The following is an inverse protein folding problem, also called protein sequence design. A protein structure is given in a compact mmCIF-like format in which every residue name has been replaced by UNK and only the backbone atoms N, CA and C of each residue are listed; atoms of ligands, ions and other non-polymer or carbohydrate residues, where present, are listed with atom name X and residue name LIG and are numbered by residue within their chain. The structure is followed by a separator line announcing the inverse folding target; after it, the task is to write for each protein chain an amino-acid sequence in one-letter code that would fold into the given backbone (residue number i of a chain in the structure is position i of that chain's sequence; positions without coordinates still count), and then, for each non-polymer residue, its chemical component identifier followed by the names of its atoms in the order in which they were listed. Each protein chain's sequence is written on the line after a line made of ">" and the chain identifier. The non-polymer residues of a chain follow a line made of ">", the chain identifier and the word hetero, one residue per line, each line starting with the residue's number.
data_IF_629689926105
#
_entry.id   IF_629689926105
#
_cell.length_a   1.000
_cell.length_b   1.000
_cell.length_c   1.000
_cell.angle_alpha   90.00
_cell.angle_beta   90.00
_cell.angle_gamma   90.00
#
_symmetry.space_group_name_H-M   'P 1'
#
loop_
_entity.id
_entity.type
_entity.pdbx_description
1 polymer ?
#
# COMPACT_ATOMS: atom_id res chain seq x y z
N UNK A 1 24.53 2.59 -68.01
CA UNK A 1 25.68 1.78 -68.50
C UNK A 1 26.16 0.99 -67.10
N UNK A 2 26.50 -0.31 -67.53
CA UNK A 2 26.53 -1.15 -66.75
C UNK A 2 27.58 -1.33 -65.76
N UNK A 3 28.12 -1.59 -64.49
CA UNK A 3 29.11 -2.47 -64.17
C UNK A 3 28.72 -3.14 -63.16
N UNK A 4 28.65 -4.34 -63.48
CA UNK A 4 28.87 -5.64 -62.78
C UNK A 4 30.90 -5.52 -63.12
N UNK A 5 31.19 -6.47 -61.64
CA UNK A 5 32.41 -7.37 -61.25
C UNK A 5 32.94 -7.00 -60.55
N UNK A 6 33.25 -8.37 -59.47
CA UNK A 6 34.24 -9.70 -59.62
C UNK A 6 34.26 -9.79 -58.73
N UNK A 7 33.85 -11.18 -58.34
CA UNK A 7 34.63 -12.48 -58.31
C UNK A 7 35.33 -12.90 -57.20
N UNK A 8 35.39 -14.06 -55.96
CA UNK A 8 36.42 -14.50 -55.38
C UNK A 8 37.44 -13.99 -54.64
N UNK A 9 37.93 -14.61 -53.75
CA UNK A 9 38.19 -16.49 -53.66
C UNK A 9 38.39 -16.39 -52.04
N UNK A 10 38.35 -17.77 -51.23
CA UNK A 10 39.01 -19.00 -50.45
C UNK A 10 39.07 -17.75 -49.01
N UNK A 11 38.83 -18.98 -48.05
CA UNK A 11 39.74 -19.93 -47.15
C UNK A 11 38.95 -20.07 -45.92
N UNK A 12 39.58 -21.76 -45.44
CA UNK A 12 40.28 -22.04 -44.55
C UNK A 12 38.73 -21.87 -43.37
N UNK A 13 37.62 -22.92 -42.82
CA UNK A 13 36.94 -23.52 -41.88
C UNK A 13 37.55 -24.23 -40.77
N UNK A 14 37.87 -23.53 -39.88
CA UNK A 14 38.23 -23.99 -38.79
C UNK A 14 37.47 -24.75 -37.63
N UNK A 15 37.17 -25.50 -37.37
CA UNK A 15 36.04 -26.26 -36.49
C UNK A 15 35.95 -25.62 -34.84
N UNK A 16 35.41 -24.55 -34.34
CA UNK A 16 35.06 -24.39 -33.36
C UNK A 16 33.92 -24.86 -32.31
N UNK A 17 34.35 -25.07 -31.49
CA UNK A 17 33.08 -25.76 -30.59
C UNK A 17 31.96 -25.00 -30.32
N UNK A 18 30.45 -25.29 -30.41
CA UNK A 18 29.68 -24.17 -30.42
C UNK A 18 29.30 -24.42 -28.53
N UNK A 19 29.36 -23.21 -28.40
CA UNK A 19 28.89 -23.07 -26.41
C UNK A 19 27.61 -22.75 -27.19
N UNK A 20 26.71 -23.36 -27.33
CA UNK A 20 24.81 -23.08 -26.82
C UNK A 20 25.05 -22.22 -25.28
N UNK A 21 24.67 -20.70 -25.62
CA UNK A 21 24.24 -20.07 -24.91
C UNK A 21 22.70 -20.26 -24.42
N UNK A 22 22.34 -21.06 -23.41
CA UNK A 22 20.43 -20.76 -23.07
C UNK A 22 20.61 -19.36 -22.64
N UNK A 23 19.56 -18.82 -23.26
CA UNK A 23 19.04 -17.22 -22.84
C UNK A 23 18.37 -17.34 -21.85
N UNK A 24 18.79 -16.56 -20.69
CA UNK A 24 18.31 -16.51 -19.52
C UNK A 24 16.86 -15.32 -20.04
N UNK A 25 16.16 -15.88 -19.91
CA UNK A 25 15.07 -15.09 -19.17
C UNK A 25 15.10 -13.94 -18.38
N UNK A 26 15.47 -12.85 -18.21
CA UNK A 26 15.61 -11.89 -17.06
C UNK A 26 14.36 -11.80 -16.75
N UNK A 27 14.25 -12.00 -15.47
CA UNK A 27 12.99 -11.27 -14.65
C UNK A 27 13.05 -9.87 -14.60
N UNK A 28 12.55 -9.29 -15.29
CA UNK A 28 12.42 -7.68 -14.82
C UNK A 28 12.18 -7.29 -13.74
N UNK A 29 13.06 -6.71 -12.89
CA UNK A 29 13.16 -6.57 -11.46
C UNK A 29 11.63 -5.60 -11.79
N UNK A 30 10.85 -5.87 -10.39
CA UNK A 30 9.28 -4.75 -10.71
C UNK A 30 9.91 -3.60 -10.90
N UNK A 31 9.22 -2.47 -11.60
CA UNK A 31 9.61 -1.37 -12.19
C UNK A 31 9.09 -0.38 -11.15
N UNK A 32 9.98 0.35 -10.09
CA UNK A 32 10.61 0.93 -8.68
C UNK A 32 8.76 1.67 -9.11
N UNK A 33 7.88 1.03 -8.12
CA UNK A 33 6.54 1.14 -7.94
C UNK A 33 5.91 2.43 -7.07
N UNK A 34 5.31 3.51 -7.65
CA UNK A 34 4.36 4.29 -6.99
C UNK A 34 4.56 4.25 -5.28
N UNK A 35 5.40 5.11 -4.79
CA UNK A 35 5.66 4.79 -3.43
C UNK A 35 4.17 4.42 -2.63
N UNK A 36 2.80 5.28 -3.25
CA UNK A 36 1.73 4.61 -2.70
C UNK A 36 0.97 3.42 -3.13
N UNK A 37 1.05 2.20 -2.77
CA UNK A 37 0.25 0.95 -3.64
C UNK A 37 -1.28 1.19 -3.80
N UNK A 38 -1.36 0.67 -5.08
CA UNK A 38 -2.51 1.02 -5.59
C UNK A 38 -3.83 0.26 -5.13
N UNK A 39 -4.30 0.06 -4.47
CA UNK A 39 -5.12 -0.18 -3.50
C UNK A 39 -5.79 1.32 -2.75
N UNK A 40 -4.76 1.69 -2.29
CA UNK A 40 -4.53 2.88 -1.40
C UNK A 40 -5.10 4.38 -2.44
N UNK A 41 -4.41 4.16 -3.97
CA UNK A 41 -4.79 5.00 -4.37
C UNK A 41 -6.11 5.03 -4.90
N UNK A 42 -6.74 3.54 -5.57
CA UNK A 42 -8.08 3.52 -5.96
C UNK A 42 -9.11 4.10 -4.81
N UNK A 43 -9.01 4.03 -3.33
CA UNK A 43 -10.09 4.00 -2.03
C UNK A 43 -9.42 5.35 -2.12
N UNK A 44 -8.53 6.24 -2.29
CA UNK A 44 -8.33 7.55 -2.10
C UNK A 44 -8.98 8.45 -3.42
N UNK A 45 -9.02 7.91 -5.07
CA UNK A 45 -9.84 8.33 -5.44
C UNK A 45 -11.54 8.28 -5.39
N UNK A 46 -11.86 6.83 -4.83
CA UNK A 46 -13.39 6.61 -4.21
C UNK A 46 -13.73 8.55 -3.90
N UNK A 47 -13.31 8.95 -2.72
CA UNK A 47 -13.47 9.34 -1.67
C UNK A 47 -13.11 10.74 -1.95
N UNK A 48 -11.98 11.02 -3.01
CA UNK A 48 -10.98 12.07 -3.12
C UNK A 48 -9.84 12.62 -2.46
N UNK A 49 -9.70 11.84 -1.18
CA UNK A 49 -8.61 12.11 0.01
C UNK A 49 -7.39 11.95 -1.27
N UNK A 50 -6.09 12.67 -0.61
CA UNK A 50 -5.03 12.49 -1.15
C UNK A 50 -4.51 10.96 -0.90
N UNK A 51 -3.89 10.16 -1.69
CA UNK A 51 -3.24 8.92 -1.37
C UNK A 51 -2.46 8.56 -0.83
N UNK A 52 -1.27 9.64 -0.78
CA UNK A 52 -0.37 9.88 0.05
C UNK A 52 -0.97 10.05 1.69
N UNK A 53 -1.97 10.95 2.00
CA UNK A 53 -2.57 11.16 3.30
C UNK A 53 -3.04 9.70 4.23
N UNK A 54 -3.92 9.27 3.31
CA UNK A 54 -4.51 8.08 3.52
C UNK A 54 -3.47 7.31 3.99
N UNK A 55 -2.91 6.71 3.13
CA UNK A 55 -1.78 5.49 3.17
C UNK A 55 -0.66 6.27 4.72
N UNK A 56 -0.39 7.37 4.54
CA UNK A 56 0.66 8.26 6.15
C UNK A 56 -0.08 7.75 6.88
N UNK A 57 -1.95 7.93 7.22
CA UNK A 57 -2.66 7.80 8.34
C UNK A 57 -2.78 5.97 8.53
N UNK A 58 -2.90 5.12 7.52
CA UNK A 58 -2.71 3.71 7.62
C UNK A 58 -1.18 3.29 8.14
N UNK A 59 -0.24 4.08 7.61
CA UNK A 59 1.08 3.49 8.33
C UNK A 59 1.48 4.25 9.89
N UNK A 60 0.76 5.16 10.17
CA UNK A 60 0.90 5.86 11.46
C UNK A 60 0.29 4.71 12.20
N UNK A 61 -1.22 3.99 12.02
CA UNK A 61 -2.13 3.13 12.87
C UNK A 61 -1.82 1.86 13.16
N UNK A 62 -1.26 0.77 11.88
CA UNK A 62 -0.81 -0.44 12.16
C UNK A 62 0.53 -0.48 11.32
N UNK A 63 1.59 0.22 11.30
CA UNK A 63 2.53 -0.23 9.98
C UNK A 63 3.14 -2.02 11.12
N UNK A 64 3.92 -2.13 10.41
CA UNK A 64 4.40 -3.87 10.18
C UNK A 64 6.14 -3.52 9.81
N UNK A 65 7.04 -3.49 10.64
CA UNK A 65 8.26 -4.01 9.58
C UNK A 65 8.57 -5.29 9.09
N UNK A 66 8.51 -5.64 7.22
CA UNK A 66 8.81 -6.56 6.61
C UNK A 66 9.75 -6.49 5.98
N UNK A 67 10.30 -8.06 5.61
CA UNK A 67 11.62 -7.78 4.44
C UNK A 67 11.57 -6.72 3.62
N UNK A 68 10.00 -6.53 2.66
CA UNK A 68 10.33 -5.56 1.68
C UNK A 68 9.28 -3.81 2.23
N UNK A 69 9.71 -3.69 3.60
CA UNK A 69 9.85 -2.84 4.35
C UNK A 69 8.96 -2.66 5.19
N UNK A 70 8.44 -1.05 5.49
CA UNK A 70 7.27 -0.91 6.85
C UNK A 70 6.05 -1.06 5.88
N UNK A 71 4.85 -1.28 6.29
CA UNK A 71 3.70 -1.64 5.81
C UNK A 71 2.74 -1.68 6.46
N UNK A 72 1.30 -1.15 6.71
CA UNK A 72 0.35 -0.83 7.36
C UNK A 72 0.21 -3.02 7.34
N UNK A 73 -0.44 -3.02 8.55
CA UNK A 73 -0.53 -4.79 9.11
C UNK A 73 -2.29 -4.55 9.17
N UNK A 74 -3.30 -5.37 8.41
CA UNK A 74 -4.72 -5.27 8.14
C UNK A 74 -5.08 -6.25 9.42
N UNK A 75 -4.66 -7.17 10.16
CA UNK A 75 -5.10 -7.95 11.34
C UNK A 75 -4.70 -7.53 12.46
N UNK A 76 -4.92 -5.80 12.72
CA UNK A 76 -4.16 -5.55 14.04
C UNK A 76 -5.30 -5.02 14.65
N UNK A 77 -5.33 -5.29 16.13
CA UNK A 77 -6.47 -5.05 17.59
C UNK A 77 -5.21 -3.95 18.16
N UNK A 78 -6.22 -2.89 18.78
CA UNK A 78 -6.05 -2.20 19.59
C UNK A 78 -6.79 -2.29 20.58
N UNK A 79 -6.76 -2.69 21.97
CA UNK A 79 -7.64 -2.65 22.72
C UNK A 79 -7.49 -2.36 24.39
N UNK A 80 -8.15 -1.13 24.64
CA UNK A 80 -7.89 -0.36 25.93
C UNK A 80 -6.27 0.27 25.79
N UNK A 81 -5.77 0.25 24.74
CA UNK A 81 -4.50 1.42 24.38
C UNK A 81 -3.20 -0.01 24.03
N UNK A 82 -3.64 -0.77 23.89
CA UNK A 82 -3.22 -2.36 23.83
C UNK A 82 -3.06 -3.00 22.42
N UNK A 83 -1.81 -2.73 22.02
CA UNK A 83 -1.68 -3.30 20.37
C UNK A 83 -1.47 -4.78 20.29
N UNK A 84 -2.24 -5.42 19.55
CA UNK A 84 -2.13 -6.63 18.88
C UNK A 84 -1.90 -6.92 17.43
N UNK A 85 -1.51 -8.17 16.95
CA UNK A 85 -1.48 -8.47 15.95
C UNK A 85 -1.64 -9.55 15.58
N UNK A 86 -1.94 -9.97 14.58
CA UNK A 86 -2.49 -11.82 13.78
C UNK A 86 -2.05 -11.89 13.09
N UNK A 87 -1.88 -13.50 12.64
CA UNK A 87 -1.36 -13.97 11.18
C UNK A 87 -2.21 -14.20 9.89
N UNK A 88 -3.45 -13.88 10.47
CA UNK A 88 -4.89 -13.94 9.78
C UNK A 88 -6.13 -13.29 10.29
N UNK A 89 -6.96 -13.11 9.00
CA UNK A 89 -8.45 -12.11 9.08
C UNK A 89 -9.01 -13.34 10.16
N UNK A 90 -8.68 -14.14 10.36
CA UNK A 90 -9.81 -15.33 11.28
C UNK A 90 -9.37 -15.04 12.15
N UNK A 91 -7.99 -15.04 12.49
CA UNK A 91 -6.78 -15.06 13.87
C UNK A 91 -7.41 -14.10 14.68
N UNK A 92 -7.47 -12.89 14.11
CA UNK A 92 -7.88 -11.10 14.67
C UNK A 92 -9.77 -11.20 14.45
N UNK A 93 -10.17 -11.75 13.74
CA UNK A 93 -11.46 -11.69 14.23
C UNK A 93 -12.06 -12.66 15.55
N UNK A 94 -11.53 -13.88 15.52
CA UNK A 94 -11.68 -14.35 16.96
C UNK A 94 -10.98 -13.87 17.74
N UNK A 95 -10.00 -13.26 18.12
CA UNK A 95 -9.60 -12.41 19.01
C UNK A 95 -10.84 -11.26 19.27
N UNK A 96 -10.81 -10.48 18.78
CA UNK A 96 -11.57 -9.21 18.65
C UNK A 96 -12.89 -9.51 19.51
N UNK A 97 -13.74 -10.79 19.15
CA UNK A 97 -15.02 -11.68 20.14
C UNK A 97 -14.36 -11.62 21.46
N UNK A 98 -13.36 -12.23 22.02
CA UNK A 98 -13.23 -12.50 22.82
C UNK A 98 -13.24 -11.02 23.76
N UNK A 99 -12.19 -9.87 23.20
CA UNK A 99 -11.73 -8.84 23.78
C UNK A 99 -13.38 -7.85 23.97
N UNK A 100 -14.50 -8.40 22.86
CA UNK A 100 -15.60 -7.41 23.44
C UNK A 100 -16.35 -8.35 24.07
N UNK A 101 -16.31 -9.26 24.63
CA UNK A 101 -16.73 -9.44 26.01
C UNK A 101 -16.13 -8.76 27.13
N UNK A 102 -15.17 -8.06 27.37
CA UNK A 102 -14.23 -7.53 28.33
C UNK A 102 -14.06 -6.22 28.33
N UNK A 103 -14.50 -5.43 26.92
CA UNK A 103 -14.21 -4.11 26.60
C UNK A 103 -15.40 -3.69 26.07
N UNK A 104 -15.97 -2.18 26.21
CA UNK A 104 -16.52 -1.47 25.62
C UNK A 104 -16.09 -1.13 24.30
N UNK A 105 -16.70 -0.94 23.26
CA UNK A 105 -16.69 -1.08 21.73
C UNK A 105 -15.99 0.45 21.85
N UNK A 106 -15.94 1.47 22.63
CA UNK A 106 -15.13 2.50 22.02
C UNK A 106 -13.32 2.87 22.41
N UNK A 107 -13.20 1.71 23.04
CA UNK A 107 -11.69 1.09 23.10
C UNK A 107 -11.25 0.10 22.59
N UNK A 108 -11.43 0.01 21.17
CA UNK A 108 -11.56 -1.09 20.41
C UNK A 108 -11.27 -0.58 19.22
N UNK A 109 -9.71 -0.18 18.30
CA UNK A 109 -9.83 -0.09 16.65
C UNK A 109 -9.46 -1.34 16.27
N UNK A 110 -10.24 -1.41 15.49
CA UNK A 110 -9.38 -2.13 14.58
C UNK A 110 -8.82 -2.07 12.83
N UNK A 111 -8.25 -2.99 12.48
CA UNK A 111 -7.91 -2.95 10.95
C UNK A 111 -6.77 -2.56 10.42
N UNK A 112 -6.50 -2.41 9.06
CA UNK A 112 -5.41 -1.58 8.41
C UNK A 112 -5.10 -0.13 8.98
N UNK A 113 -6.52 0.56 9.09
CA UNK A 113 -6.26 2.21 9.74
C UNK A 113 -6.76 2.38 11.15
N UNK A 114 -6.87 1.35 11.66
CA UNK A 114 -7.30 1.07 13.47
C UNK A 114 -8.57 2.19 13.55
N UNK A 115 -9.59 1.92 12.85
CA UNK A 115 -11.40 2.02 13.05
C UNK A 115 -11.51 1.80 14.41
N UNK A 116 -12.19 2.84 14.89
CA UNK A 116 -12.79 2.73 16.34
C UNK A 116 -13.93 2.17 16.40
N UNK A 117 -14.38 0.95 16.70
CA UNK A 117 -15.75 0.18 16.12
C UNK A 117 -16.68 0.98 17.57
N UNK A 118 -16.42 1.65 18.17
CA UNK A 118 -17.70 2.58 19.41
C UNK A 118 -17.87 3.66 18.26
N UNK A 119 -16.78 4.22 18.35
CA UNK A 119 -17.69 5.92 17.27
C UNK A 119 -17.70 5.24 15.66
N UNK A 120 -16.94 4.51 15.11
CA UNK A 120 -16.99 4.40 13.86
C UNK A 120 -17.99 3.12 13.02
N UNK A 121 -18.70 2.46 13.82
CA UNK A 121 -18.70 1.22 13.93
C UNK A 121 -20.17 0.77 12.78
N UNK A 122 -20.39 2.12 12.84
CA UNK A 122 -21.78 2.08 11.46
C UNK A 122 -21.35 2.00 10.10
N UNK A 123 -20.14 2.07 9.88
CA UNK A 123 -19.38 2.17 8.51
C UNK A 123 -19.31 0.32 7.99
N UNK A 124 -19.68 -0.62 9.18
CA UNK A 124 -19.69 -1.96 8.61
C UNK A 124 -21.07 -2.78 8.92
N UNK A 125 -21.30 -3.94 8.13
CA UNK A 125 -22.12 -4.21 7.82
C UNK A 125 -21.89 -5.49 8.76
N UNK A 126 -21.09 -5.82 9.39
CA UNK A 126 -20.05 -6.83 10.91
C UNK A 126 -18.85 -6.70 11.36
N UNK A 127 -18.69 -7.30 12.27
CA UNK A 127 -16.98 -6.56 13.19
C UNK A 127 -16.28 -7.62 12.26
N UNK A 128 -16.32 -8.96 11.27
CA UNK A 128 -16.07 -9.46 10.44
C UNK A 128 -15.20 -8.65 9.57
N UNK A 129 -16.16 -7.79 9.12
CA UNK A 129 -15.70 -6.90 7.44
C UNK A 129 -15.28 -5.66 8.04
N UNK A 130 -15.06 -5.52 9.42
CA UNK A 130 -14.29 -4.93 9.90
C UNK A 130 -12.65 -4.45 9.72
N UNK A 131 -12.75 -5.88 9.82
CA UNK A 131 -11.28 -6.84 9.47
C UNK A 131 -10.95 -7.06 7.97
N UNK A 132 -12.16 -6.71 7.00
CA UNK A 132 -11.60 -6.46 5.58
C UNK A 132 -10.89 -5.34 5.19
N UNK A 133 -9.64 -5.24 4.58
CA UNK A 133 -8.87 -4.30 4.67
C UNK A 133 -9.23 -3.10 3.46
N UNK A 134 -10.08 -3.84 2.47
CA UNK A 134 -10.45 -2.74 2.10
C UNK A 134 -11.82 -1.60 2.54
N UNK A 135 -12.38 -2.70 2.63
CA UNK A 135 -13.72 -1.82 3.22
C UNK A 135 -13.15 -1.05 5.15
N UNK A 136 -12.34 -1.16 5.42
CA UNK A 136 -11.68 -0.47 6.52
C UNK A 136 -11.20 0.56 6.05
N UNK A 137 -10.08 0.13 5.18
CA UNK A 137 -9.83 1.72 4.46
C UNK A 137 -10.78 2.65 3.97
N UNK A 138 -11.91 2.14 3.16
CA UNK A 138 -13.17 2.99 2.70
C UNK A 138 -13.32 3.86 4.27
N UNK A 139 -13.62 2.96 5.09
CA UNK A 139 -14.66 3.64 6.46
C UNK A 139 -13.34 4.71 6.97
N UNK A 140 -11.83 4.53 6.98
CA UNK A 140 -10.74 5.63 6.85
C UNK A 140 -10.73 6.87 6.17
N UNK A 141 -10.82 6.42 5.02
CA UNK A 141 -11.07 7.36 3.73
C UNK A 141 -12.18 8.59 3.61
N UNK A 142 -13.54 8.04 4.46
CA UNK A 142 -14.38 8.89 4.55
C UNK A 142 -14.19 9.88 6.07
N UNK A 143 -14.02 8.71 7.15
CA UNK A 143 -13.59 9.44 8.33
C UNK A 143 -12.34 10.89 7.99
N UNK A 144 -11.51 10.63 7.12
CA UNK A 144 -10.62 11.62 6.66
C UNK A 144 -11.23 12.40 5.86
N UNK A 145 -11.52 12.29 4.93
CA UNK A 145 -12.56 13.28 4.42
C UNK A 145 -13.32 13.98 4.70
N UNK A 146 -14.07 13.31 6.42
CA UNK A 146 -15.20 14.23 6.93
C UNK A 146 -14.60 15.28 7.66
N UNK A 147 -12.98 14.88 8.03
CA UNK A 147 -12.03 15.84 8.70
C UNK A 147 -11.48 16.50 8.43
N UNK A 148 -11.54 16.55 7.16
CA UNK A 148 -11.12 18.06 5.86
C UNK A 148 -12.46 18.43 5.48
N UNK A 149 -13.07 18.30 5.54
CA UNK A 149 -14.30 19.43 5.71
C UNK A 149 -15.07 20.18 6.68
N UNK A 150 -14.62 19.16 8.00
CA UNK A 150 -15.58 20.41 9.44
C UNK A 150 -13.72 21.61 9.27
N UNK A 151 -12.49 20.99 8.71
CA UNK A 151 -11.79 22.23 8.93
C UNK A 151 -11.25 22.17 7.25
N UNK A 152 -11.39 22.44 6.48
CA UNK A 152 -10.46 22.60 4.71
C UNK A 152 -9.13 23.47 4.93
N UNK A 153 -8.48 22.97 3.55
CA UNK A 153 -7.00 23.50 4.51
C UNK A 153 -5.55 22.78 4.24
N UNK A 154 -5.51 21.73 5.00
CA UNK A 154 -5.15 20.82 5.65
C UNK A 154 -5.07 19.07 6.02
N UNK A 155 -4.75 18.74 4.94
CA UNK A 155 -4.66 16.63 5.36
C UNK A 155 -4.28 16.55 6.49
N UNK A 156 -2.53 17.04 6.79
CA UNK A 156 -2.26 16.97 8.28
C UNK A 156 -3.64 17.52 9.68
N UNK A 157 -4.02 18.60 9.26
CA UNK A 157 -5.20 19.16 9.88
C UNK A 157 -6.44 17.60 10.62
N UNK A 158 -6.75 17.63 9.14
CA UNK A 158 -8.03 16.21 9.03
C UNK A 158 -6.85 14.57 9.62
N UNK A 159 -5.76 14.49 9.56
CA UNK A 159 -5.34 13.68 10.33
C UNK A 159 -5.35 13.68 11.62
N UNK A 160 -4.64 14.73 12.32
CA UNK A 160 -4.84 15.13 13.70
C UNK A 160 -6.66 14.96 14.28
N UNK A 161 -7.13 14.95 13.64
CA UNK A 161 -8.89 15.56 14.14
C UNK A 161 -9.10 13.39 13.74
N UNK A 162 -8.62 13.04 12.66
CA UNK A 162 -9.35 11.79 12.72
C UNK A 162 -8.66 10.81 13.83
N UNK A 163 -7.68 10.77 14.33
CA UNK A 163 -6.84 10.35 15.95
C UNK A 163 -7.62 10.73 16.93
N UNK A 164 -8.10 11.72 16.96
CA UNK A 164 -8.43 12.53 17.87
C UNK A 164 -9.05 14.00 17.89
N UNK A 165 -10.69 14.03 17.47
CA UNK A 165 -11.31 14.80 17.08
C UNK A 165 -11.60 16.25 18.20
N UNK A 166 -10.98 15.69 19.30
CA UNK A 166 -11.23 16.75 20.25
C UNK A 166 -10.49 17.85 19.89
N UNK A 167 -8.95 18.07 19.00
CA UNK A 167 -7.45 18.05 18.99
C UNK A 167 -6.78 18.25 19.80
N UNK A 168 -6.39 19.87 20.22
CA UNK A 168 -5.21 19.71 21.59
C UNK A 168 -3.52 19.33 21.59
N UNK A 169 -3.37 18.76 22.86
CA UNK A 169 -1.72 17.77 22.26
C UNK A 169 -2.14 16.68 21.60
N UNK A 170 -2.88 15.99 22.05
CA UNK A 170 -2.58 14.57 21.34
C UNK A 170 -2.80 14.57 19.64
N UNK A 171 -3.77 14.95 18.65
CA UNK A 171 -3.68 15.46 17.83
C UNK A 171 -2.21 16.18 17.12
N UNK A 172 -2.11 17.39 17.90
CA UNK A 172 -0.33 17.81 17.57
C UNK A 172 0.30 16.42 17.28
N UNK A 173 0.67 16.16 18.47
CA UNK A 173 1.31 15.00 18.48
C UNK A 173 1.10 13.80 17.14
N UNK A 174 -0.10 13.39 17.39
CA UNK A 174 -0.03 12.39 15.91
C UNK A 174 0.17 12.85 14.24
N UNK A 175 -0.25 14.52 14.24
CA UNK A 175 0.00 15.06 13.07
C UNK A 175 1.78 14.94 12.70
N UNK A 176 2.30 15.07 13.75
CA UNK A 176 3.67 15.03 13.42
C UNK A 176 3.87 13.55 13.09
N UNK A 177 3.62 12.48 13.79
CA UNK A 177 3.85 10.92 13.20
C UNK A 177 3.66 10.88 11.93
N UNK A 178 2.17 11.57 11.40
CA UNK A 178 1.74 11.50 10.20
C UNK A 178 2.64 11.92 9.23
N UNK A 179 3.34 13.36 9.70
CA UNK A 179 4.57 14.17 8.74
C UNK A 179 5.41 13.14 8.41
N UNK A 180 6.12 12.58 9.52
CA UNK A 180 6.91 11.72 9.38
C UNK A 180 6.76 10.63 8.27
N UNK A 181 5.57 9.67 8.41
CA UNK A 181 5.12 8.75 7.34
C UNK A 181 5.32 9.67 6.32
N UNK A 182 4.47 10.57 6.12
CA UNK A 182 4.00 11.55 4.44
C UNK A 182 5.58 11.84 4.27
N UNK A 183 6.79 12.11 4.77
CA UNK A 183 8.49 12.01 4.23
C UNK A 183 9.20 11.40 3.68
N UNK A 184 8.78 10.18 4.42
CA UNK A 184 9.39 9.02 4.01
C UNK A 184 8.74 8.24 2.42
N UNK A 185 7.53 8.52 1.92
CA UNK A 185 6.82 8.60 0.52
C UNK A 185 7.73 9.56 0.06
N UNK A 186 7.48 10.39 0.09
CA UNK A 186 8.71 11.96 -0.61
C UNK A 186 10.03 11.48 -1.13
N UNK A 187 10.47 10.86 -0.31
CA UNK A 187 11.81 9.98 -0.27
C UNK A 187 11.92 9.01 -1.37
N UNK A 188 11.12 8.31 -1.01
CA UNK A 188 10.85 6.81 -2.08
C UNK A 188 10.82 7.00 -3.28
N UNK A 189 10.00 8.21 -3.30
CA UNK A 189 9.83 8.49 -4.75
C UNK A 189 10.66 9.15 -5.57
N UNK A 190 11.64 10.04 -4.90
CA UNK A 190 12.58 10.69 -5.71
C UNK A 190 13.59 9.58 -5.59
N UNK A 191 13.69 8.07 -5.39
CA UNK A 191 14.40 7.64 -5.10
C UNK A 191 14.39 7.05 -6.43
N UNK A 192 12.98 6.67 -6.64
CA UNK A 192 12.52 6.37 -7.84
C UNK A 192 12.62 6.63 -9.43
N UNK A 193 12.22 8.06 -9.28
CA UNK A 193 12.49 9.52 -10.03
C UNK A 193 14.52 8.99 -10.61
N UNK A 194 15.05 9.06 -9.78
CA UNK A 194 16.36 9.32 -10.28
C UNK A 194 16.59 7.61 -10.62
N UNK A 195 16.35 6.99 -10.15
CA UNK A 195 16.73 5.50 -10.90
C UNK A 195 16.09 4.90 -11.99
N UNK A 196 14.90 5.81 -12.43
CA UNK A 196 14.38 5.07 -13.88
C UNK A 196 15.14 6.13 -14.97
N UNK A 197 16.45 7.20 -14.78
CA UNK A 197 16.63 7.98 -15.37
C UNK A 197 17.86 6.94 -16.66
N UNK A 198 17.96 5.87 -16.39
CA UNK A 198 18.52 4.96 -17.70
C UNK A 198 18.17 3.72 -18.46
N UNK A 199 18.01 4.09 -19.40
CA UNK A 199 17.11 3.22 -20.20
C UNK A 199 16.17 3.95 -21.42
N UNK A 200 16.09 4.88 -22.20
CA UNK A 200 14.98 4.54 -23.23
C UNK A 200 14.70 3.54 -24.38
N UNK A 201 13.80 2.87 -24.49
CA UNK A 201 13.52 1.95 -25.36
C UNK A 201 11.63 1.75 -24.96
N UNK A 202 11.11 2.49 -26.10
CA UNK A 202 9.23 2.00 -26.00
C UNK A 202 8.91 1.56 -26.81
N UNK A 203 8.25 0.53 -26.33
CA UNK A 203 7.01 -0.38 -27.18
C UNK A 203 5.72 0.07 -26.76
N UNK A 204 5.18 0.45 -28.25
CA UNK A 204 3.94 0.39 -28.33
C UNK A 204 2.82 -0.61 -27.93
N UNK A 205 2.04 0.16 -26.72
CA UNK A 205 0.89 -0.94 -25.91
C UNK A 205 -0.21 -0.24 -26.35
N UNK A 206 -0.76 -1.40 -27.15
CA UNK A 206 -2.87 -1.04 -27.28
C UNK A 206 -3.40 -1.05 -25.64
N UNK A 207 -4.18 -0.48 -26.13
CA UNK A 207 -5.36 -0.17 -25.02
C UNK A 207 -5.67 -1.09 -24.42
N UNK A 208 -6.28 -1.37 -22.92
CA UNK A 208 -6.68 -2.42 -22.90
C UNK A 208 -7.94 -1.60 -22.11
N UNK A 209 -8.69 -2.37 -22.24
CA UNK A 209 -10.59 -1.87 -21.95
C UNK A 209 -10.83 -2.05 -20.65
N UNK A 210 -11.25 -1.16 -20.01
CA UNK A 210 -11.50 -0.66 -18.26
C UNK A 210 -12.54 -1.87 -17.84
N UNK A 211 -11.89 -3.02 -17.54
CA UNK A 211 -12.63 -4.08 -16.77
C UNK A 211 -12.77 -3.45 -15.41
N UNK A 212 -13.81 -3.34 -14.29
CA UNK A 212 -14.13 -2.72 -13.51
C UNK A 212 -13.34 -4.39 -12.60
N UNK A 213 -12.53 -4.16 -12.12
CA UNK A 213 -11.74 -5.16 -11.31
C UNK A 213 -11.65 -4.93 -10.05
N UNK A 214 -12.53 -5.64 -9.43
CA UNK A 214 -12.69 -5.82 -8.19
C UNK A 214 -11.57 -6.07 -7.29
N UNK A 215 -10.96 -4.57 -6.58
CA UNK A 215 -9.85 -4.93 -5.53
C UNK A 215 -10.47 -6.26 -4.48
N UNK A 216 -9.40 -7.03 -4.61
CA UNK A 216 -8.93 -8.19 -3.73
C UNK A 216 -7.59 -8.21 -2.99
N UNK A 217 -7.78 -8.57 -1.67
CA UNK A 217 -6.36 -8.59 -0.65
C UNK A 217 -6.11 -9.50 -0.92
N UNK A 218 -5.02 -9.92 -1.00
CA UNK A 218 -3.90 -11.28 -1.09
C UNK A 218 -3.51 -10.75 0.19
N UNK A 219 -3.89 -12.03 0.65
CA UNK A 219 -3.45 -12.13 2.37
C UNK A 219 -1.65 -12.35 2.18
N UNK A 220 -1.24 -11.07 3.12
CA UNK A 220 0.62 -11.51 2.96
C UNK A 220 0.70 -12.47 3.72
N UNK A 221 1.81 -13.48 3.15
CA UNK A 221 2.62 -14.79 3.40
C UNK A 221 2.82 -14.28 4.73
N UNK A 222 2.64 -14.76 5.68
CA UNK A 222 4.03 -14.89 6.98
C UNK A 222 4.72 -15.92 6.72
N UNK A 223 6.31 -15.43 6.65
CA UNK A 223 7.09 -16.31 6.67
C UNK A 223 6.90 -17.13 7.87
N UNK A 224 7.05 -18.15 7.76
CA UNK A 224 6.74 -19.02 9.14
C UNK A 224 6.87 -18.68 10.31
N UNK A 225 6.07 -18.67 11.17
CA UNK A 225 6.45 -18.82 13.00
C UNK A 225 6.86 -19.26 13.06
N UNK A 226 8.52 -18.95 13.86
CA UNK A 226 9.23 -19.98 14.77
C UNK A 226 8.62 -18.83 15.96
#
# INVERSE_FOLDING_TARGET
>A
MANRRILTVSALLMVGATVVFSGHATIKPPSAGYPVPEGYRRVAEEYGVPAEALYSVSLAESSRRLPQGERPWPWTLNVAGKGYRYATREEAYQALLGFMHHHPLRRIDVGIAQVNLGWNGTFFHSYREALEPYTNLRAAAQILRHCYEMNPGSWLQAAGCYHHPAGGKPARIYRAIVQRKLATLDAAASDSLTSSHFSYLVPTVASPTTEEKTLLWAEPQTPGGQ
#
